data_IF_571265678973
#
_entry.id   IF_571265678973
#
_cell.length_a   1.000
_cell.length_b   1.000
_cell.length_c   1.000
_cell.angle_alpha   90.00
_cell.angle_beta   90.00
_cell.angle_gamma   90.00
#
_symmetry.space_group_name_H-M   'P 1'
#
loop_
_entity.id
_entity.type
_entity.pdbx_description
1 polymer ?
#
# COMPACT_ATOMS: atom_id res chain seq x y z
N UNK A 1 20.84 -9.21 -2.71
CA UNK A 1 20.23 -8.46 -3.44
C UNK A 1 19.82 -8.40 -4.44
N UNK A 2 18.29 -8.76 -4.72
CA UNK A 2 17.75 -9.27 -6.48
C UNK A 2 18.16 -7.91 -7.38
N UNK A 3 18.94 -8.16 -7.98
CA UNK A 3 18.91 -6.43 -8.86
C UNK A 3 18.02 -6.64 -9.35
N UNK A 4 17.24 -4.74 -9.44
CA UNK A 4 16.27 -3.90 -9.84
C UNK A 4 16.40 -4.37 -11.65
N UNK A 5 14.90 -4.59 -12.01
CA UNK A 5 14.60 -4.83 -13.57
C UNK A 5 15.39 -3.21 -14.21
N UNK A 6 15.81 -3.39 -15.10
CA UNK A 6 16.58 -2.31 -15.83
C UNK A 6 16.17 -0.97 -16.14
N UNK A 7 14.77 -1.32 -16.63
CA UNK A 7 13.41 -0.31 -16.68
C UNK A 7 13.32 0.64 -15.28
N UNK A 8 13.19 -0.57 -14.22
CA UNK A 8 13.13 0.46 -12.68
C UNK A 8 14.54 0.92 -12.28
N UNK A 9 15.50 0.91 -13.06
CA UNK A 9 16.43 1.41 -12.49
C UNK A 9 16.81 2.81 -13.19
N UNK A 10 16.25 2.49 -14.70
CA UNK A 10 16.43 4.02 -15.55
C UNK A 10 15.57 4.89 -15.17
N UNK A 11 14.43 4.49 -14.52
CA UNK A 11 12.77 5.48 -14.18
C UNK A 11 13.48 6.01 -13.09
N UNK A 12 14.23 4.87 -11.79
CA UNK A 12 14.64 5.80 -10.63
C UNK A 12 15.63 7.00 -10.68
N UNK A 13 17.25 6.90 -12.05
CA UNK A 13 17.94 7.57 -12.49
C UNK A 13 17.15 8.80 -13.10
N UNK A 14 16.40 8.84 -13.68
CA UNK A 14 15.07 9.31 -14.49
C UNK A 14 14.58 10.95 -13.05
N UNK A 15 14.33 10.01 -12.26
CA UNK A 15 13.29 10.89 -10.91
C UNK A 15 14.59 11.73 -10.22
N UNK A 16 15.53 10.96 -10.09
CA UNK A 16 16.86 11.67 -9.09
C UNK A 16 16.88 12.54 -9.94
N UNK A 17 17.76 12.72 -11.10
CA UNK A 17 17.96 13.84 -12.19
C UNK A 17 17.01 14.77 -12.64
N UNK A 18 15.54 14.71 -12.61
CA UNK A 18 14.62 15.33 -13.25
C UNK A 18 14.54 16.37 -12.03
N UNK A 19 14.04 15.71 -10.49
CA UNK A 19 13.90 16.40 -9.23
C UNK A 19 14.94 17.37 -8.98
N UNK A 20 16.26 16.84 -9.02
CA UNK A 20 17.48 17.38 -8.80
C UNK A 20 17.41 18.95 -9.50
N UNK A 21 17.63 18.39 -10.94
CA UNK A 21 17.37 19.80 -11.22
C UNK A 21 16.53 20.67 -11.64
N UNK A 22 14.72 20.63 -11.58
CA UNK A 22 14.18 21.43 -11.24
C UNK A 22 14.08 21.81 -9.45
N UNK A 23 14.18 21.36 -8.96
CA UNK A 23 14.35 21.82 -7.84
C UNK A 23 15.90 23.02 -7.62
N UNK A 24 16.77 22.58 -8.00
CA UNK A 24 18.33 23.71 -8.10
C UNK A 24 17.74 24.28 -8.88
N UNK A 25 17.49 24.57 -10.38
CA UNK A 25 16.41 25.31 -10.57
C UNK A 25 15.44 26.38 -10.70
N UNK A 26 14.66 26.25 -9.91
CA UNK A 26 13.33 26.77 -8.75
C UNK A 26 14.56 26.90 -7.75
N UNK A 27 15.40 26.90 -6.97
CA UNK A 27 15.89 27.61 -6.01
C UNK A 27 16.66 28.27 -6.78
N UNK A 28 17.41 28.44 -7.49
CA UNK A 28 18.81 29.11 -8.15
C UNK A 28 18.08 30.56 -8.96
N UNK A 29 16.56 30.11 -9.44
CA UNK A 29 15.57 31.43 -10.20
C UNK A 29 15.13 32.22 -9.38
N UNK A 30 14.60 32.05 -7.75
CA UNK A 30 14.22 32.62 -6.56
C UNK A 30 15.11 33.74 -5.96
N UNK A 31 16.84 32.77 -6.07
CA UNK A 31 17.95 33.76 -5.21
C UNK A 31 18.06 34.51 -6.35
N UNK A 32 18.14 34.53 -7.77
CA UNK A 32 18.37 35.63 -8.84
C UNK A 32 17.12 36.71 -8.72
N UNK A 33 15.79 36.30 -8.59
CA UNK A 33 14.94 37.35 -8.48
C UNK A 33 15.25 37.69 -6.95
N UNK A 34 15.45 37.45 -5.89
CA UNK A 34 15.42 38.20 -4.63
C UNK A 34 16.43 39.11 -4.51
N UNK A 35 18.05 38.21 -5.03
CA UNK A 35 19.20 38.86 -4.79
C UNK A 35 19.39 40.27 -5.48
N UNK A 36 18.12 41.02 -6.10
CA UNK A 36 18.25 42.24 -6.61
C UNK A 36 20.17 43.04 -6.43
N UNK A 37 20.64 42.76 -7.03
CA UNK A 37 22.33 42.76 -6.96
C UNK A 37 22.95 42.65 -5.72
N UNK A 38 22.62 42.64 -4.97
CA UNK A 38 23.35 41.52 -3.66
C UNK A 38 24.14 40.10 -4.03
N UNK A 39 25.41 40.14 -4.26
CA UNK A 39 26.55 38.91 -4.34
C UNK A 39 26.19 37.82 -3.73
N UNK A 40 24.94 38.03 -2.78
CA UNK A 40 24.54 36.54 -2.31
C UNK A 40 24.84 35.27 -2.94
N UNK A 41 25.41 34.05 -2.54
CA UNK A 41 25.65 33.08 -3.32
C UNK A 41 24.48 32.36 -3.90
N UNK A 42 24.49 31.64 -4.76
CA UNK A 42 23.55 30.82 -5.40
C UNK A 42 23.35 29.56 -4.73
N UNK A 43 22.18 29.14 -4.43
CA UNK A 43 21.83 28.09 -3.30
C UNK A 43 22.48 26.48 -4.08
N UNK A 44 23.24 26.08 -3.42
CA UNK A 44 23.92 24.91 -3.36
C UNK A 44 23.14 23.80 -4.17
N UNK A 45 23.69 22.97 -5.28
CA UNK A 45 22.97 22.44 -6.31
C UNK A 45 22.94 20.68 -5.24
N UNK A 46 23.77 20.69 -4.36
CA UNK A 46 23.32 19.45 -3.26
C UNK A 46 22.33 19.22 -2.79
N UNK A 47 21.64 20.54 -2.60
CA UNK A 47 20.04 20.27 -1.99
C UNK A 47 19.26 19.95 -3.15
N UNK A 48 19.24 20.09 -3.85
CA UNK A 48 18.48 19.39 -5.57
C UNK A 48 19.08 18.14 -5.30
N UNK A 49 20.16 17.56 -5.26
CA UNK A 49 20.53 15.92 -5.22
C UNK A 49 19.98 15.49 -4.01
N UNK A 50 20.08 16.08 -3.12
CA UNK A 50 19.51 15.03 -2.61
C UNK A 50 18.30 15.22 -1.99
N UNK A 51 16.74 16.04 -2.48
CA UNK A 51 15.46 15.81 -2.93
C UNK A 51 15.49 14.70 -3.94
N UNK A 52 16.62 14.89 -4.92
CA UNK A 52 16.29 13.61 -5.85
C UNK A 52 16.95 12.35 -5.12
N UNK A 53 17.65 11.97 -4.52
CA UNK A 53 17.35 10.88 -4.25
C UNK A 53 16.81 10.61 -3.11
N UNK A 54 16.45 11.43 -2.34
CA UNK A 54 15.24 10.84 -1.50
C UNK A 54 13.51 10.79 -2.51
N UNK A 55 13.34 11.33 -3.29
CA UNK A 55 12.85 10.85 -4.31
C UNK A 55 12.65 9.60 -4.91
N UNK A 56 13.59 9.78 -5.48
CA UNK A 56 14.45 8.33 -5.96
C UNK A 56 14.01 7.12 -4.86
N UNK A 57 14.29 6.93 -3.64
CA UNK A 57 14.12 6.37 -2.93
C UNK A 57 12.86 5.67 -2.15
N UNK A 58 11.95 7.01 -2.48
CA UNK A 58 10.57 6.63 -1.66
C UNK A 58 9.54 6.15 -3.43
N UNK A 59 10.22 6.08 -4.73
CA UNK A 59 9.75 5.38 -5.65
C UNK A 59 10.34 3.44 -5.97
N UNK A 60 11.40 3.58 -5.43
CA UNK A 60 11.86 2.37 -4.89
C UNK A 60 11.23 1.49 -3.85
N UNK A 61 10.56 2.33 -3.25
CA UNK A 61 9.88 1.68 -2.00
C UNK A 61 8.63 1.37 -2.71
N UNK A 62 8.02 2.51 -3.64
CA UNK A 62 6.48 1.93 -4.42
C UNK A 62 7.13 1.09 -5.28
N UNK A 63 7.81 0.74 -5.88
CA UNK A 63 8.02 -0.01 -7.14
C UNK A 63 7.42 -1.19 -7.47
N UNK A 64 7.27 -1.79 -6.07
CA UNK A 64 6.68 -3.41 -5.66
C UNK A 64 5.03 -3.41 -5.60
N UNK A 65 4.77 -2.18 -5.86
CA UNK A 65 3.21 -2.24 -5.80
C UNK A 65 2.93 -2.51 -6.90
N UNK A 66 1.46 -3.16 -7.09
CA UNK A 66 1.24 -3.79 -8.28
C UNK A 66 -0.27 -3.00 -8.55
N UNK A 67 -0.78 -3.43 -9.71
CA UNK A 67 -2.35 -2.79 -10.54
C UNK A 67 -3.11 -3.57 -9.74
N UNK A 68 -4.13 -3.06 -8.70
CA UNK A 68 -5.79 -3.78 -8.68
C UNK A 68 -6.67 -2.67 -8.77
N UNK A 69 -7.09 -3.37 -9.54
CA UNK A 69 -8.53 -2.91 -9.55
C UNK A 69 -9.64 -2.73 -8.32
N UNK A 70 -10.00 -2.07 -8.57
CA UNK A 70 -11.20 -1.03 -7.67
C UNK A 70 -12.52 -2.16 -8.08
N UNK A 71 -13.48 -2.79 -7.27
CA UNK A 71 -14.30 -3.69 -7.67
C UNK A 71 -15.72 -2.35 -7.44
N UNK A 72 -16.82 -2.43 -8.46
CA UNK A 72 -17.91 -1.91 -8.49
C UNK A 72 -18.68 -1.64 -7.19
N UNK A 73 -19.58 -0.70 -7.15
CA UNK A 73 -20.43 -0.48 -5.84
C UNK A 73 -21.32 -1.60 -5.64
N UNK A 74 -21.76 -2.07 -6.43
CA UNK A 74 -22.67 -3.54 -6.28
C UNK A 74 -22.18 -4.60 -5.51
N UNK A 75 -20.49 -5.38 -6.10
CA UNK A 75 -19.82 -6.35 -6.18
C UNK A 75 -19.63 -6.09 -4.66
N UNK A 76 -19.50 -4.74 -4.16
CA UNK A 76 -18.67 -4.34 -2.93
C UNK A 76 -20.12 -4.02 -1.45
N UNK A 77 -20.86 -4.01 -1.94
CA UNK A 77 -22.26 -3.73 -1.14
C UNK A 77 -22.52 -6.10 -0.84
N UNK A 78 -22.85 -6.08 -1.83
CA UNK A 78 -22.67 -7.96 -1.89
C UNK A 78 -21.86 -8.72 -1.22
N UNK A 79 -20.27 -8.45 -1.44
CA UNK A 79 -19.48 -8.37 -0.57
C UNK A 79 -19.58 -8.13 1.21
N UNK A 80 -20.33 -7.06 1.53
CA UNK A 80 -20.65 -6.97 2.75
C UNK A 80 -21.91 -7.47 3.06
N UNK A 81 -22.55 -8.42 2.47
CA UNK A 81 -24.21 -8.79 3.03
C UNK A 81 -23.28 -9.98 3.65
N UNK A 82 -24.27 -10.50 4.70
CA UNK A 82 -24.32 -12.11 5.45
C UNK A 82 -24.44 -12.66 4.10
N UNK A 83 -23.30 -13.81 4.53
CA UNK A 83 -23.08 -15.36 3.31
C UNK A 83 -24.32 -16.36 3.67
N UNK A 84 -24.93 -16.64 2.93
CA UNK A 84 -26.27 -17.56 2.96
C UNK A 84 -25.74 -19.02 1.95
N UNK A 85 -24.94 -19.29 1.55
CA UNK A 85 -24.21 -19.64 0.17
C UNK A 85 -23.36 -21.24 0.55
N UNK A 86 -23.17 -21.39 2.17
CA UNK A 86 -22.08 -22.70 2.83
C UNK A 86 -20.71 -21.92 2.50
N UNK A 87 -20.48 -21.31 2.07
CA UNK A 87 -18.90 -20.54 1.68
C UNK A 87 -18.81 -19.58 3.28
N UNK A 88 -17.45 -19.40 3.31
CA UNK A 88 -17.18 -18.87 4.32
C UNK A 88 -16.50 -17.69 3.79
N UNK A 89 -16.41 -16.35 3.95
CA UNK A 89 -15.73 -14.98 3.88
C UNK A 89 -15.15 -14.80 4.77
N UNK A 90 -13.56 -13.64 4.41
CA UNK A 90 -12.60 -13.33 4.43
C UNK A 90 -12.62 -11.76 4.52
N UNK A 91 -13.29 -10.86 5.26
CA UNK A 91 -12.70 -9.47 4.83
C UNK A 91 -11.33 -9.12 5.50
N UNK A 92 -10.30 -8.79 4.43
CA UNK A 92 -9.65 -8.03 4.76
C UNK A 92 -8.97 -6.74 4.09
N UNK A 93 -8.99 -5.96 5.09
CA UNK A 93 -9.33 -4.68 5.33
C UNK A 93 -7.81 -4.27 5.63
N UNK A 94 -7.33 -2.80 5.00
CA UNK A 94 -6.25 -1.66 5.68
C UNK A 94 -6.59 -0.53 6.31
N UNK A 95 -5.96 0.22 6.94
CA UNK A 95 -6.31 1.27 7.37
C UNK A 95 -4.84 1.75 7.78
N UNK A 96 -5.07 2.92 8.05
CA UNK A 96 -4.07 4.08 8.76
C UNK A 96 -3.02 4.84 7.70
N UNK A 97 -2.47 6.06 7.99
CA UNK A 97 -1.48 6.58 7.24
C UNK A 97 -0.36 5.88 7.16
N UNK A 98 0.62 5.34 8.25
CA UNK A 98 1.69 4.37 7.70
C UNK A 98 2.05 3.91 6.67
N UNK A 99 2.69 4.61 5.51
CA UNK A 99 2.88 3.63 4.52
C UNK A 99 1.81 3.63 3.36
N UNK A 100 0.80 4.51 3.62
CA UNK A 100 -0.56 4.52 3.20
C UNK A 100 -0.60 4.08 1.45
N UNK A 101 0.61 4.35 0.61
CA UNK A 101 1.03 4.53 -0.87
C UNK A 101 1.41 3.03 -1.33
N UNK A 102 2.01 2.28 0.00
CA UNK A 102 2.95 0.82 -0.12
C UNK A 102 1.75 0.17 -0.22
N UNK A 103 1.73 -1.08 -1.08
CA UNK A 103 1.03 -1.80 -1.40
C UNK A 103 1.70 -2.90 -0.56
N UNK A 104 0.40 -4.35 0.55
CA UNK A 104 0.99 -5.34 1.21
C UNK A 104 0.04 -5.96 0.66
N UNK A 105 0.91 -7.80 -0.26
CA UNK A 105 0.39 -8.35 -0.88
C UNK A 105 -0.45 -9.81 0.48
N UNK A 106 -1.40 -9.83 0.19
CA UNK A 106 -2.36 -10.67 1.29
C UNK A 106 -2.22 -12.09 0.69
N UNK A 107 -1.82 -13.10 1.06
CA UNK A 107 -1.24 -14.53 0.89
C UNK A 107 -2.50 -15.03 1.66
N UNK A 108 -3.20 -16.35 1.08
CA UNK A 108 -4.03 -17.39 2.09
C UNK A 108 -3.79 -18.48 1.46
N UNK A 109 -3.21 -19.29 2.22
CA UNK A 109 -2.57 -20.38 2.08
C UNK A 109 -1.37 -20.73 0.90
N UNK A 110 -0.63 -19.68 1.27
CA UNK A 110 0.60 -19.73 0.48
C UNK A 110 0.65 -19.02 -1.09
N UNK A 111 -0.49 -18.46 -1.29
CA UNK A 111 -1.01 -17.91 -3.19
C UNK A 111 -0.88 -16.38 -2.31
N UNK A 112 -1.11 -15.87 -3.19
CA UNK A 112 -1.53 -14.15 -3.65
C UNK A 112 -2.91 -14.06 -4.00
N UNK A 113 -3.30 -13.90 -3.00
CA UNK A 113 -4.66 -13.16 -3.44
C UNK A 113 -4.86 -11.56 -3.72
N UNK A 114 -4.52 -10.87 -3.44
CA UNK A 114 -4.45 -9.81 -3.81
C UNK A 114 -3.49 -8.69 -3.22
N UNK A 115 -3.85 -7.08 -3.52
CA UNK A 115 -2.97 -6.49 -2.79
C UNK A 115 -3.48 -5.14 -2.71
N UNK A 116 -2.72 -4.64 -0.75
CA UNK A 116 -3.43 -3.25 -0.35
C UNK A 116 -2.89 -2.47 -0.04
N UNK A 117 -3.36 -1.22 -0.28
CA UNK A 117 -3.13 0.40 -0.26
C UNK A 117 -4.07 0.89 0.82
N UNK A 118 -3.39 1.56 1.56
CA UNK A 118 -4.74 1.87 2.68
C UNK A 118 -5.27 3.21 1.75
N UNK A 119 -6.72 3.90 2.41
CA UNK A 119 -7.37 2.60 2.90
C UNK A 119 -8.52 1.93 2.15
N UNK A 120 -7.87 0.23 1.88
CA UNK A 120 -8.52 -0.22 0.89
C UNK A 120 -9.05 -1.37 1.77
N UNK A 121 -10.12 -2.22 1.42
CA UNK A 121 -10.56 -3.96 1.33
C UNK A 121 -10.38 -4.89 0.44
N UNK A 122 -10.09 -5.65 1.02
CA UNK A 122 -10.67 -7.14 -0.44
C UNK A 122 -11.68 -8.01 0.72
N UNK A 123 -12.74 -8.56 -0.35
CA UNK A 123 -13.72 -9.54 0.33
C UNK A 123 -13.08 -11.28 -0.60
N UNK A 124 -12.35 -12.06 0.72
CA UNK A 124 -11.75 -13.48 -0.18
C UNK A 124 -13.13 -14.60 0.29
N UNK A 125 -13.53 -14.89 -0.39
CA UNK A 125 -14.61 -16.22 -0.39
C UNK A 125 -13.65 -17.86 -0.33
N UNK A 126 -13.53 -18.28 0.57
CA UNK A 126 -13.19 -19.49 0.83
C UNK A 126 -13.83 -20.40 1.57
N UNK A 127 -13.42 -21.86 1.39
CA UNK A 127 -14.08 -23.24 1.74
C UNK A 127 -14.20 -22.56 3.32
N UNK A 128 -15.69 -22.80 4.14
CA UNK A 128 -15.16 -23.18 5.33
C UNK A 128 -14.40 -24.25 5.88
N UNK A 129 -13.52 -23.94 7.15
CA UNK A 129 -12.21 -24.65 7.53
C UNK A 129 -11.20 -23.85 8.65
N UNK A 130 -9.50 -23.99 8.67
CA UNK A 130 -8.66 -23.46 8.77
C UNK A 130 -7.89 -23.19 7.86
N UNK A 131 -7.77 -21.88 7.44
CA UNK A 131 -6.63 -21.26 6.89
C UNK A 131 -5.42 -20.39 7.20
N UNK A 132 -4.70 -20.40 6.82
CA UNK A 132 -3.18 -19.41 6.97
C UNK A 132 -3.83 -18.25 5.96
N UNK A 133 -3.23 -16.90 7.22
CA UNK A 133 -3.13 -16.09 6.18
C UNK A 133 -2.08 -15.33 6.73
N UNK A 134 -1.20 -14.75 5.75
CA UNK A 134 0.01 -14.01 5.50
C UNK A 134 -0.02 -12.74 4.77
N UNK A 135 0.87 -11.80 5.70
CA UNK A 135 1.07 -10.49 4.47
C UNK A 135 2.34 -10.85 3.92
N UNK A 136 2.90 -9.71 2.93
CA UNK A 136 3.96 -9.20 2.95
C UNK A 136 3.98 -7.69 2.22
N UNK A 137 5.11 -7.05 3.11
CA UNK A 137 5.24 -5.85 2.51
C UNK A 137 6.93 -5.71 2.33
N UNK A 138 7.29 -5.07 0.82
CA UNK A 138 8.66 -5.05 0.37
C UNK A 138 9.11 -6.82 0.17
N UNK A 139 8.29 -7.64 -0.44
CA UNK A 139 9.10 -9.09 0.15
C UNK A 139 9.28 -9.55 1.54
N UNK A 140 9.02 -8.53 2.50
CA UNK A 140 9.34 -9.13 3.79
C UNK A 140 7.52 -9.88 4.46
N UNK A 141 7.98 -10.84 4.58
CA UNK A 141 6.66 -11.69 5.36
C UNK A 141 6.34 -11.10 6.84
N UNK A 142 5.35 -11.57 7.01
CA UNK A 142 4.58 -11.32 8.78
C UNK A 142 4.50 -12.36 9.26
N UNK A 143 4.34 -13.05 10.56
CA UNK A 143 3.72 -13.74 11.26
C UNK A 143 2.72 -14.58 10.59
N UNK A 144 3.03 -15.45 9.81
CA UNK A 144 1.25 -16.36 9.38
C UNK A 144 0.23 -16.16 10.60
N UNK A 145 -1.15 -15.75 10.58
CA UNK A 145 -2.45 -16.17 11.15
C UNK A 145 -2.79 -16.71 10.61
N UNK A 146 -3.47 -18.24 11.54
CA UNK A 146 -4.15 -19.14 11.44
C UNK A 146 -5.65 -18.30 11.73
N UNK A 147 -6.30 -18.87 10.65
CA UNK A 147 -7.72 -18.25 11.13
C UNK A 147 -9.15 -18.92 10.43
N UNK A 148 -9.76 -19.26 11.74
CA UNK A 148 -10.89 -20.48 11.51
C UNK A 148 -12.03 -19.87 10.70
N UNK A 149 -11.93 -20.29 9.59
CA UNK A 149 -13.78 -19.67 8.77
C UNK A 149 -14.59 -20.43 9.17
N UNK A 150 -15.80 -19.80 9.06
CA UNK A 150 -17.13 -20.58 9.64
C UNK A 150 -18.32 -20.33 8.63
N UNK A 151 -18.21 -21.35 7.63
CA UNK A 151 -19.65 -21.73 6.82
C UNK A 151 -20.62 -20.68 7.14
N UNK A 152 -21.08 -19.94 6.49
CA UNK A 152 -22.21 -18.43 6.23
C UNK A 152 -21.64 -17.22 7.19
N UNK A 153 -20.48 -17.54 7.46
CA UNK A 153 -19.69 -16.39 8.43
C UNK A 153 -18.87 -15.72 7.60
N UNK A 154 -18.89 -14.16 8.34
CA UNK A 154 -17.34 -13.65 7.95
C UNK A 154 -16.58 -13.42 8.55
N UNK A 155 -15.51 -13.56 8.73
CA UNK A 155 -14.31 -12.89 9.56
C UNK A 155 -13.33 -12.02 9.05
N UNK A 156 -13.56 -10.53 10.28
CA UNK A 156 -13.04 -9.64 9.31
C UNK A 156 -11.79 -9.43 9.94
N UNK A 157 -10.60 -9.16 9.52
CA UNK A 157 -9.06 -9.39 9.08
C UNK A 157 -7.98 -8.07 9.13
N UNK A 158 -8.00 -7.20 10.18
CA UNK A 158 -7.01 -6.06 9.82
C UNK A 158 -5.29 -5.75 9.69
N UNK A 159 -5.14 -5.65 8.77
CA UNK A 159 -3.62 -5.52 8.23
C UNK A 159 -3.09 -4.06 8.96
N UNK A 160 -2.30 -4.61 10.02
CA UNK A 160 -1.52 -3.06 11.03
C UNK A 160 -0.44 -3.33 10.49
N UNK A 161 -0.02 -1.40 10.01
CA UNK A 161 1.33 -1.49 9.35
C UNK A 161 2.44 -0.45 10.72
N UNK A 162 3.17 -1.06 10.89
CA UNK A 162 4.67 -0.70 11.55
C UNK A 162 4.86 -0.30 10.52
N UNK A 163 6.63 0.69 10.89
CA UNK A 163 7.44 0.53 10.37
C UNK A 163 8.45 -0.35 9.43
N UNK A 164 8.47 -1.71 9.77
CA UNK A 164 9.20 -2.59 8.91
C UNK A 164 8.41 -3.92 8.68
N UNK A 165 7.12 -3.70 9.35
CA UNK A 165 5.96 -5.04 8.78
C UNK A 165 4.41 -4.40 8.80
N UNK A 166 3.50 -6.09 7.97
CA UNK A 166 2.41 -5.44 8.17
C UNK A 166 1.94 -6.74 8.60
N UNK A 167 1.17 -6.51 10.08
CA UNK A 167 0.53 -7.68 10.55
C UNK A 167 -1.20 -8.10 10.19
N UNK A 168 -1.42 -9.53 9.88
CA UNK A 168 -2.72 -9.50 10.19
C UNK A 168 -3.21 -10.01 11.38
N UNK A 169 -3.95 -8.96 12.17
CA UNK A 169 -4.84 -9.12 13.03
C UNK A 169 -6.50 -9.45 12.78
N UNK A 170 -6.71 -10.49 13.38
CA UNK A 170 -8.37 -10.79 13.42
C UNK A 170 -9.08 -9.91 14.26
N UNK A 171 -10.22 -9.17 13.82
CA UNK A 171 -10.82 -8.11 14.16
C UNK A 171 -12.24 -8.87 14.93
N UNK A 172 -13.15 -8.33 15.71
CA UNK A 172 -14.32 -9.04 16.08
C UNK A 172 -15.65 -8.03 15.02
N UNK A 173 -16.45 -8.94 14.46
CA UNK A 173 -17.34 -8.13 13.36
C UNK A 173 -18.64 -7.67 14.10
N UNK A 174 -18.39 -6.81 14.40
CA UNK A 174 -19.05 -5.03 15.03
C UNK A 174 -19.49 -4.08 13.93
N UNK A 175 -21.10 -3.82 14.41
CA UNK A 175 -21.35 -2.43 13.46
C UNK A 175 -20.45 -1.34 13.35
N UNK A 176 -19.30 -0.99 14.28
CA UNK A 176 -18.93 -0.02 13.90
C UNK A 176 -17.92 -0.12 12.33
N UNK A 177 -17.39 -1.72 12.85
CA UNK A 177 -16.55 -1.70 12.12
C UNK A 177 -17.08 -2.11 10.54
N UNK A 178 -18.39 -2.39 10.64
CA UNK A 178 -18.96 -2.74 9.29
C UNK A 178 -19.36 -1.72 8.40
N UNK A 179 -19.36 -0.09 9.46
CA UNK A 179 -19.56 1.00 8.63
C UNK A 179 -18.22 1.97 8.20
N UNK A 180 -17.43 1.26 8.82
CA UNK A 180 -15.90 1.65 8.50
C UNK A 180 -15.50 0.86 7.04
N UNK A 181 -16.41 -0.18 6.78
CA UNK A 181 -16.02 -0.74 5.61
C UNK A 181 -16.85 -0.42 4.30
N UNK A 182 -18.04 -0.21 4.95
CA UNK A 182 -19.14 0.41 3.74
C UNK A 182 -18.74 1.89 3.24
N UNK A 183 -17.80 2.42 3.57
CA UNK A 183 -17.07 3.96 3.09
C UNK A 183 -15.91 3.05 2.63
N UNK A 184 -15.19 2.03 2.96
CA UNK A 184 -13.66 1.93 2.57
C UNK A 184 -14.14 1.16 1.03
N UNK A 185 -12.99 1.52 0.24
CA UNK A 185 -12.84 1.39 -1.61
C UNK A 185 -12.61 -0.44 -1.52
N UNK A 186 -13.23 -1.67 -2.06
CA UNK A 186 -13.02 -2.42 -2.24
C UNK A 186 -12.32 -3.10 -3.31
N UNK A 187 -10.88 -3.84 -2.64
CA UNK A 187 -10.65 -4.04 -4.80
C UNK A 187 -10.48 -5.60 -4.94
N UNK A 188 -10.69 -5.72 -6.20
CA UNK A 188 -10.74 -7.35 -6.91
C UNK A 188 -9.73 -7.98 -6.24
N UNK A 189 -10.34 -9.35 -5.46
CA UNK A 189 -9.56 -10.32 -4.91
C UNK A 189 -9.40 -11.56 -5.97
#
# INVERSE_FOLDING_TARGET
MKKLPLSKQLIFVGIVFGVAMLTSFVLAFFAAAAAGRSGQPLPSPIIGLSLGVVAGAIYLGLAGNRRVALASGDARQAALAPVVDGSARLIVFRRGFVGKLAGVDVYLDGEVRTQLKSPRFAALTVTPGVHALETRMHNKPSASLTVEAIANATTIIEVEVAMKQATPVQRPDEAGLRAVLAGTPMVVA
#
